data_IF_953990492113
#
_entry.id   IF_953990492113
#
_cell.length_a   1.000
_cell.length_b   1.000
_cell.length_c   1.000
_cell.angle_alpha   90.00
_cell.angle_beta   90.00
_cell.angle_gamma   90.00
#
_symmetry.space_group_name_H-M   'P 1'
#
loop_
_entity.id
_entity.type
_entity.pdbx_description
1 polymer ?
#
# COMPACT_ATOMS: atom_id res chain seq x y z
N UNK A 1 7.04 16.32 17.71
CA UNK A 1 7.45 15.29 18.86
C UNK A 1 8.00 15.25 19.51
N UNK A 2 8.38 15.27 20.75
CA UNK A 2 9.29 15.52 21.28
C UNK A 2 10.63 14.96 20.88
N UNK A 3 10.82 13.77 19.99
CA UNK A 3 11.92 12.86 19.63
C UNK A 3 12.71 13.79 18.42
N UNK A 4 11.55 14.66 17.73
CA UNK A 4 11.67 15.29 16.35
C UNK A 4 11.90 16.82 16.35
N UNK A 5 11.79 17.37 17.50
CA UNK A 5 11.81 18.71 17.57
C UNK A 5 12.66 19.35 18.89
N UNK A 6 13.14 18.48 19.95
CA UNK A 6 13.93 18.97 20.94
C UNK A 6 15.21 18.06 21.07
N UNK A 7 15.92 17.11 19.91
CA UNK A 7 17.24 15.97 20.01
C UNK A 7 17.15 15.46 20.89
N UNK A 8 16.28 14.87 21.73
CA UNK A 8 15.80 14.06 22.99
C UNK A 8 16.43 12.50 22.23
N UNK A 9 17.27 11.83 22.72
CA UNK A 9 17.73 9.95 22.32
C UNK A 9 15.89 9.46 22.10
N UNK A 10 15.47 8.36 21.47
CA UNK A 10 14.57 7.50 21.48
C UNK A 10 14.41 7.11 23.03
N UNK A 11 15.37 6.55 23.82
CA UNK A 11 15.26 5.75 24.43
C UNK A 11 14.96 6.63 25.74
N UNK A 12 15.17 7.65 26.00
CA UNK A 12 15.00 8.49 27.19
C UNK A 12 13.33 9.02 27.35
N UNK A 13 13.00 9.34 25.57
CA UNK A 13 11.61 9.39 25.68
C UNK A 13 10.56 8.34 25.53
N UNK A 14 11.12 6.82 25.55
CA UNK A 14 10.39 5.57 25.78
C UNK A 14 10.29 5.53 27.55
N UNK A 15 11.20 5.70 28.05
CA UNK A 15 11.24 5.28 29.71
C UNK A 15 10.53 6.35 30.05
N UNK A 16 10.30 7.92 29.77
CA UNK A 16 9.43 8.88 30.20
C UNK A 16 7.91 8.31 29.98
N UNK A 17 8.13 7.58 28.63
CA UNK A 17 6.46 7.49 28.53
C UNK A 17 5.84 6.28 28.92
N UNK A 18 6.68 5.26 29.38
CA UNK A 18 6.42 4.27 30.39
C UNK A 18 6.00 3.24 28.62
N UNK A 19 6.80 3.43 27.87
CA UNK A 19 6.47 2.62 26.09
C UNK A 19 7.77 2.18 25.77
N UNK A 20 7.67 0.88 25.50
CA UNK A 20 8.70 0.36 24.53
C UNK A 20 9.83 1.09 23.35
N UNK A 21 10.63 1.01 23.51
CA UNK A 21 11.73 2.03 22.59
C UNK A 21 11.04 1.56 20.87
N UNK A 22 11.00 -0.29 20.87
CA UNK A 22 10.28 -0.32 19.83
C UNK A 22 9.15 0.08 19.27
N UNK A 23 8.23 0.50 19.67
CA UNK A 23 6.70 1.24 19.54
C UNK A 23 7.18 2.76 19.50
N UNK A 24 8.38 3.60 20.22
CA UNK A 24 8.15 4.72 19.50
C UNK A 24 9.11 4.97 18.35
N UNK A 25 9.98 3.67 17.95
CA UNK A 25 10.55 4.02 16.51
C UNK A 25 9.60 3.20 15.53
N UNK A 26 8.86 2.76 15.74
CA UNK A 26 6.91 2.25 14.99
C UNK A 26 6.72 3.51 14.40
N UNK A 27 5.96 4.73 15.54
CA UNK A 27 5.51 5.65 15.80
C UNK A 27 6.44 7.10 15.02
N UNK A 28 7.43 6.94 15.35
CA UNK A 28 8.44 7.73 14.58
C UNK A 28 8.45 7.89 13.16
N UNK A 29 8.95 6.28 12.38
CA UNK A 29 8.49 6.34 11.51
C UNK A 29 7.02 6.13 10.51
N UNK A 30 5.55 5.81 11.17
CA UNK A 30 4.32 6.06 10.79
C UNK A 30 4.14 7.65 10.87
N UNK A 31 4.70 8.27 11.49
CA UNK A 31 4.71 9.67 11.67
C UNK A 31 5.97 10.80 11.03
N UNK A 32 7.13 10.45 10.23
CA UNK A 32 7.70 10.50 9.75
C UNK A 32 7.42 11.52 8.83
N UNK A 33 6.70 11.50 8.18
CA UNK A 33 5.53 12.16 7.04
C UNK A 33 4.91 13.06 7.50
N UNK A 34 4.36 14.13 7.05
CA UNK A 34 2.96 15.33 7.29
C UNK A 34 1.70 14.34 6.82
N UNK A 35 1.08 14.52 7.59
CA UNK A 35 -0.21 13.63 7.54
C UNK A 35 -1.20 13.77 6.03
N UNK A 36 -0.60 14.66 4.97
CA UNK A 36 -1.61 14.83 4.26
C UNK A 36 -0.83 14.04 3.15
N UNK A 37 0.63 14.52 2.93
CA UNK A 37 1.38 13.18 2.35
C UNK A 37 1.23 11.61 2.38
N UNK A 38 1.11 11.23 3.81
CA UNK A 38 0.48 9.99 4.03
C UNK A 38 -0.92 9.57 3.22
N UNK A 39 -2.23 10.12 3.76
CA UNK A 39 -3.31 10.36 2.75
C UNK A 39 -3.13 10.19 1.68
N UNK A 40 -2.33 10.81 0.76
CA UNK A 40 -1.79 10.65 -0.47
C UNK A 40 -1.64 9.64 -1.05
N UNK A 41 -0.37 9.37 -0.50
CA UNK A 41 -0.12 8.07 -0.45
C UNK A 41 -0.96 6.37 -0.35
N UNK A 42 -1.23 7.07 0.66
CA UNK A 42 -2.99 5.73 0.91
C UNK A 42 -3.67 5.88 -0.15
N UNK A 43 -4.59 6.75 -0.52
CA UNK A 43 -5.02 7.09 -1.76
C UNK A 43 -4.35 6.37 -2.97
N UNK A 44 -2.91 6.81 -3.76
CA UNK A 44 -2.31 6.53 -4.70
C UNK A 44 -2.39 4.84 -4.24
N UNK A 45 -2.01 4.53 -3.12
CA UNK A 45 -1.74 3.09 -3.10
C UNK A 45 -3.45 2.54 -3.46
N UNK A 46 -4.66 2.97 -2.76
CA UNK A 46 -6.11 2.38 -3.34
C UNK A 46 -6.49 2.38 -4.68
N UNK A 47 -5.75 3.11 -5.44
CA UNK A 47 -6.11 3.32 -6.67
C UNK A 47 -5.49 2.31 -7.59
N UNK A 48 -4.09 2.10 -6.78
CA UNK A 48 -3.27 1.39 -7.54
C UNK A 48 -3.84 -0.08 -7.33
N UNK A 49 -4.51 -0.54 -6.08
CA UNK A 49 -4.65 -1.79 -6.27
C UNK A 49 -6.01 -2.12 -6.66
N UNK A 50 -7.06 -0.69 -7.02
CA UNK A 50 -7.86 -0.83 -7.72
C UNK A 50 -7.87 -1.26 -9.04
N UNK A 51 -7.09 -0.47 -10.11
CA UNK A 51 -5.99 -0.69 -11.21
C UNK A 51 -6.02 -2.16 -11.58
N UNK A 52 -4.89 -2.41 -10.44
CA UNK A 52 -4.77 -3.91 -10.95
C UNK A 52 -5.68 -4.97 -11.03
N UNK A 53 -6.79 -4.80 -10.11
CA UNK A 53 -7.60 -5.67 -10.29
C UNK A 53 -8.58 -6.14 -11.70
N UNK A 54 -8.84 -4.31 -11.88
CA UNK A 54 -9.48 -4.56 -13.11
C UNK A 54 -8.70 -4.58 -14.45
N UNK A 55 -7.45 -4.55 -14.18
CA UNK A 55 -6.17 -5.27 -15.20
C UNK A 55 -6.57 -6.57 -15.51
N UNK A 56 -6.87 -7.44 -13.88
CA UNK A 56 -6.97 -8.76 -13.73
C UNK A 56 -8.14 -9.21 -14.24
N UNK A 57 -9.19 -8.64 -14.14
CA UNK A 57 -10.19 -8.78 -15.12
C UNK A 57 -10.45 -8.56 -15.80
N UNK A 58 -9.81 -7.89 -16.80
CA UNK A 58 -10.45 -7.48 -18.12
C UNK A 58 -9.26 -8.52 -19.04
N UNK A 59 -8.20 -8.67 -18.81
CA UNK A 59 -7.36 -9.57 -19.33
C UNK A 59 -7.69 -10.96 -19.00
N UNK A 60 -8.82 -11.77 -17.92
CA UNK A 60 -9.24 -12.95 -18.01
C UNK A 60 -10.33 -12.57 -18.92
N UNK A 61 -11.54 -11.95 -19.41
CA UNK A 61 -12.04 -11.64 -20.27
C UNK A 61 -11.65 -11.46 -21.64
N UNK A 62 -10.77 -11.01 -21.89
CA UNK A 62 -10.02 -10.91 -23.13
C UNK A 62 -9.21 -12.33 -23.86
N UNK A 63 -8.82 -13.49 -22.50
CA UNK A 63 -8.45 -14.52 -22.26
C UNK A 63 -9.33 -15.52 -22.93
N UNK A 64 -10.89 -15.36 -22.43
CA UNK A 64 -12.35 -16.08 -22.40
C UNK A 64 -12.64 -16.37 -24.40
N UNK A 65 -12.50 -14.82 -24.28
CA UNK A 65 -13.14 -14.31 -25.73
C UNK A 65 -12.09 -15.13 -26.50
N UNK A 66 -11.10 -15.37 -26.76
CA UNK A 66 -9.57 -15.78 -27.42
C UNK A 66 -10.23 -17.22 -27.45
N UNK A 67 -10.16 -17.83 -26.46
CA UNK A 67 -10.34 -19.13 -26.22
C UNK A 67 -11.94 -19.72 -26.90
N UNK A 68 -12.81 -19.02 -27.52
CA UNK A 68 -13.77 -18.92 -27.44
C UNK A 68 -13.85 -18.78 -29.16
N UNK A 69 -13.34 -18.03 -29.43
CA UNK A 69 -12.78 -17.89 -31.02
C UNK A 69 -11.78 -18.51 -31.91
N UNK A 70 -10.84 -19.37 -31.15
CA UNK A 70 -10.33 -20.08 -31.30
C UNK A 70 -11.07 -21.61 -31.80
N UNK A 71 -12.27 -22.15 -30.32
CA UNK A 71 -13.06 -23.06 -30.87
C UNK A 71 -13.69 -23.18 -31.80
N UNK A 72 -14.68 -21.91 -32.27
CA UNK A 72 -15.38 -22.12 -33.29
C UNK A 72 -14.75 -21.84 -34.84
N UNK A 73 -13.49 -21.50 -34.54
CA UNK A 73 -12.69 -21.60 -35.89
C UNK A 73 -12.25 -23.08 -36.13
N UNK A 74 -12.29 -23.70 -34.95
CA UNK A 74 -11.72 -25.35 -35.13
C UNK A 74 -13.02 -26.01 -35.82
N UNK A 75 -14.21 -26.06 -35.61
CA UNK A 75 -15.48 -26.72 -35.54
C UNK A 75 -16.30 -26.06 -36.71
N UNK A 76 -16.05 -24.82 -37.40
CA UNK A 76 -16.03 -24.81 -38.98
C UNK A 76 -15.58 -25.28 -39.95
N UNK A 77 -14.45 -26.55 -39.45
CA UNK A 77 -13.99 -27.15 -40.78
C UNK A 77 -14.37 -28.76 -41.02
#
# INVERSE_FOLDING_TARGET
>A
MQVVDRGYAVKEVAARLGISTKSLYTWKAEFSKPAKVRREDDSVAAELRRVKAELARVTEERNILKKAAAYFARDSR
#
